data_IF_440313941949
#
_entry.id   IF_440313941949
#
_cell.length_a   1.000
_cell.length_b   1.000
_cell.length_c   1.000
_cell.angle_alpha   90.00
_cell.angle_beta   90.00
_cell.angle_gamma   90.00
#
_symmetry.space_group_name_H-M   'P 1'
#
loop_
_entity.id
_entity.type
_entity.pdbx_description
1 polymer ?
#
# COMPACT_ATOMS: atom_id res chain seq x y z
N UNK A 1 22.42 -26.87 26.25
CA UNK A 1 21.03 -26.07 25.55
C UNK A 1 21.22 -25.29 26.26
N UNK A 2 21.45 -23.67 26.09
CA UNK A 2 22.10 -22.91 26.28
C UNK A 2 20.86 -21.51 26.91
N UNK A 3 20.10 -21.18 27.59
CA UNK A 3 19.38 -20.71 27.74
C UNK A 3 19.76 -19.07 27.55
N UNK A 4 19.77 -18.63 26.35
CA UNK A 4 20.02 -16.85 26.31
C UNK A 4 19.13 -16.28 26.98
N UNK A 5 19.46 -15.31 28.65
CA UNK A 5 18.65 -14.41 29.00
C UNK A 5 17.81 -13.77 27.85
N UNK A 6 16.64 -13.53 27.69
CA UNK A 6 15.58 -12.53 27.72
C UNK A 6 15.71 -11.06 28.27
N UNK A 7 16.72 -10.72 27.59
CA UNK A 7 17.18 -9.40 27.88
C UNK A 7 16.38 -8.41 27.75
N UNK A 8 14.63 -8.47 28.69
CA UNK A 8 13.21 -7.85 28.36
C UNK A 8 13.71 -6.46 28.15
N UNK A 9 14.69 -6.01 29.40
CA UNK A 9 15.12 -4.43 30.00
C UNK A 9 15.89 -3.89 28.33
N UNK A 10 16.71 -4.86 27.72
CA UNK A 10 17.18 -4.19 26.56
C UNK A 10 17.00 -4.20 25.31
N UNK A 11 15.52 -4.80 25.46
CA UNK A 11 14.66 -4.94 24.15
C UNK A 11 13.67 -3.82 24.57
N UNK A 12 13.01 -3.78 25.74
CA UNK A 12 12.26 -2.50 26.26
C UNK A 12 12.62 -1.01 25.90
N UNK A 13 13.99 -1.20 26.11
CA UNK A 13 15.30 -0.17 26.19
C UNK A 13 15.51 0.83 24.41
N UNK A 14 15.38 -0.42 23.61
CA UNK A 14 15.58 -0.46 21.95
C UNK A 14 14.03 -0.10 21.60
N UNK A 15 13.14 -0.58 22.10
CA UNK A 15 11.78 -0.40 21.79
C UNK A 15 11.54 1.29 21.93
N UNK A 16 11.92 1.69 23.38
CA UNK A 16 12.00 3.41 23.42
C UNK A 16 12.95 3.90 22.60
N UNK A 17 13.66 3.74 22.45
CA UNK A 17 14.78 4.45 21.01
C UNK A 17 14.12 4.50 20.13
N UNK A 18 13.19 3.52 19.10
CA UNK A 18 12.84 2.96 18.37
C UNK A 18 11.42 4.28 18.48
N UNK A 19 10.44 3.96 19.36
CA UNK A 19 9.39 4.88 19.37
C UNK A 19 9.57 6.18 19.67
N UNK A 20 11.06 7.03 20.60
CA UNK A 20 11.18 7.85 20.34
C UNK A 20 11.70 8.66 18.33
N UNK A 21 12.46 8.07 17.82
CA UNK A 21 12.81 8.61 16.87
C UNK A 21 11.44 8.60 15.53
N UNK A 22 10.64 7.53 15.67
CA UNK A 22 9.28 7.40 15.09
C UNK A 22 8.25 8.85 15.69
N UNK A 23 8.51 9.28 16.88
CA UNK A 23 8.24 9.97 17.31
C UNK A 23 8.76 11.44 16.92
N UNK A 24 10.01 11.68 16.69
CA UNK A 24 10.44 12.65 16.02
C UNK A 24 10.39 13.01 14.57
N UNK A 25 10.75 11.71 13.89
CA UNK A 25 10.17 11.76 12.72
C UNK A 25 8.47 12.38 12.37
N UNK A 26 7.62 11.59 13.21
CA UNK A 26 6.33 12.34 12.96
C UNK A 26 6.09 13.72 13.79
N UNK A 27 7.14 14.26 14.76
CA UNK A 27 6.55 15.79 14.79
C UNK A 27 7.04 16.18 13.35
N UNK A 28 8.78 16.08 12.81
CA UNK A 28 8.59 16.80 11.97
C UNK A 28 7.97 16.35 10.14
N UNK A 29 7.29 15.48 10.54
CA UNK A 29 6.27 15.68 9.51
C UNK A 29 5.55 16.82 9.65
N UNK A 30 4.54 16.75 10.80
CA UNK A 30 3.62 17.89 11.10
C UNK A 30 4.10 19.36 10.85
N UNK A 31 5.46 19.13 11.60
CA UNK A 31 5.80 20.48 11.03
C UNK A 31 6.10 21.00 9.76
N UNK A 32 6.26 20.08 8.49
CA UNK A 32 6.07 20.46 7.42
C UNK A 32 4.88 20.91 6.96
N UNK A 33 3.46 19.85 7.56
CA UNK A 33 2.22 19.96 7.16
C UNK A 33 2.06 21.44 7.73
N UNK A 34 2.10 21.93 9.04
CA UNK A 34 1.63 22.59 9.66
C UNK A 34 1.93 24.37 9.04
N UNK A 35 3.36 24.21 8.18
CA UNK A 35 4.42 25.16 7.35
C UNK A 35 3.79 24.93 6.04
N UNK A 36 3.01 24.26 5.49
CA UNK A 36 2.49 24.25 4.37
C UNK A 36 3.76 23.82 2.86
N UNK A 37 4.72 23.46 3.85
CA UNK A 37 5.98 22.66 2.94
C UNK A 37 6.90 23.44 2.84
N UNK A 38 7.15 25.10 3.79
CA UNK A 38 8.03 25.75 3.74
C UNK A 38 9.34 24.97 4.11
N UNK A 39 10.89 24.82 3.86
CA UNK A 39 11.67 24.07 3.84
C UNK A 39 11.82 23.28 3.87
N UNK A 40 11.04 22.25 2.98
CA UNK A 40 10.97 20.79 3.09
C UNK A 40 11.00 20.54 1.42
N UNK A 41 12.09 19.35 1.18
CA UNK A 41 12.07 18.69 -0.13
C UNK A 41 10.32 18.84 -1.06
N UNK A 42 10.42 18.64 -2.25
CA UNK A 42 9.33 18.68 -3.23
C UNK A 42 8.88 17.49 -2.91
N UNK A 43 9.32 16.32 -2.63
CA UNK A 43 8.85 14.73 -2.65
C UNK A 43 7.73 14.92 -1.15
N UNK A 44 8.40 15.75 0.03
CA UNK A 44 7.72 15.22 1.32
C UNK A 44 7.04 17.19 1.18
N UNK A 45 7.11 18.09 0.54
CA UNK A 45 6.00 18.99 0.24
C UNK A 45 4.40 17.98 0.02
N UNK A 46 4.62 17.62 -1.06
CA UNK A 46 3.52 16.81 -1.71
C UNK A 46 2.68 15.77 -0.82
N UNK A 47 3.55 14.75 -0.57
CA UNK A 47 3.32 13.79 0.66
C UNK A 47 2.59 15.09 1.73
N UNK A 48 3.30 16.21 2.36
CA UNK A 48 2.27 16.52 3.63
C UNK A 48 1.14 17.70 3.22
N UNK A 49 0.88 17.93 1.76
CA UNK A 49 -0.29 18.49 1.34
C UNK A 49 -1.07 17.21 1.35
N UNK A 50 -0.94 15.95 1.02
CA UNK A 50 -1.99 15.22 0.67
C UNK A 50 -2.29 14.60 2.33
N UNK A 51 -1.50 14.40 3.27
CA UNK A 51 -1.51 14.19 4.51
C UNK A 51 -2.73 15.03 5.35
N UNK A 52 -2.20 16.59 5.09
CA UNK A 52 -2.78 18.00 5.53
C UNK A 52 -4.63 17.49 4.63
N UNK A 53 -4.62 17.20 3.75
CA UNK A 53 -5.84 17.39 2.84
C UNK A 53 -6.62 16.16 2.91
N UNK A 54 -6.09 14.92 3.81
CA UNK A 54 -6.76 13.83 4.13
C UNK A 54 -7.30 14.16 5.49
N UNK A 55 -6.13 14.94 6.29
CA UNK A 55 -6.17 15.40 7.79
C UNK A 55 -7.66 15.93 7.98
N UNK A 56 -7.90 17.31 6.64
CA UNK A 56 -8.93 17.85 6.87
C UNK A 56 -10.49 17.38 6.34
N UNK A 57 -10.06 16.08 5.71
CA UNK A 57 -11.05 15.41 5.29
C UNK A 57 -12.22 14.17 6.64
N UNK A 58 -10.96 14.45 7.28
CA UNK A 58 -11.35 13.24 8.58
C UNK A 58 -11.33 14.43 9.95
N UNK A 59 -11.55 15.81 9.83
CA UNK A 59 -11.86 16.40 10.66
C UNK A 59 -13.08 16.31 10.47
N UNK A 60 -13.68 15.90 11.91
CA UNK A 60 -15.67 15.91 12.16
C UNK A 60 -15.70 14.50 11.68
N UNK A 61 -15.09 13.63 11.42
CA UNK A 61 -15.67 12.67 10.73
C UNK A 61 -15.32 11.84 12.15
N UNK A 62 -16.70 10.93 13.13
CA UNK A 62 -16.96 10.03 14.22
C UNK A 62 -15.59 9.08 14.34
N UNK A 63 -14.81 8.97 15.25
CA UNK A 63 -13.70 7.70 14.97
C UNK A 63 -13.97 6.24 14.83
N UNK A 64 -15.32 5.72 15.06
CA UNK A 64 -15.30 4.82 14.71
C UNK A 64 -15.63 4.62 13.03
N UNK A 65 -16.11 5.56 12.25
CA UNK A 65 -16.39 5.87 10.92
C UNK A 65 -15.17 5.63 10.24
N UNK A 66 -13.71 6.34 11.04
CA UNK A 66 -12.45 6.32 10.73
C UNK A 66 -11.90 4.32 10.36
N UNK A 67 -12.65 3.47 11.68
CA UNK A 67 -12.50 2.24 11.38
C UNK A 67 -13.21 1.60 10.88
N UNK A 68 -14.69 2.20 10.44
CA UNK A 68 -15.32 1.47 9.52
C UNK A 68 -14.56 1.78 8.01
N UNK A 69 -14.28 2.92 7.48
CA UNK A 69 -13.47 2.93 6.68
C UNK A 69 -11.98 1.99 5.72
N UNK A 70 -11.51 2.32 7.56
CA UNK A 70 -10.06 1.46 7.70
C UNK A 70 -10.41 0.09 6.94
N UNK A 71 -11.44 -0.77 7.62
CA UNK A 71 -11.89 -2.35 7.95
C UNK A 71 -12.39 -2.05 6.13
N UNK A 72 -13.17 -1.79 5.48
CA UNK A 72 -13.28 -1.55 4.31
C UNK A 72 -11.95 -1.71 3.26
N UNK A 73 -11.17 -0.57 3.22
CA UNK A 73 -10.27 -0.60 2.72
C UNK A 73 -9.50 -2.22 2.86
N UNK A 74 -9.40 -2.67 4.00
CA UNK A 74 -8.23 -3.73 3.70
C UNK A 74 -9.48 -4.66 3.41
N UNK A 75 -10.48 -4.90 3.54
CA UNK A 75 -11.60 -5.92 2.76
C UNK A 75 -11.68 -5.77 1.50
N UNK A 76 -11.45 -4.65 0.98
CA UNK A 76 -11.14 -4.51 -0.86
C UNK A 76 -9.79 -4.98 -1.06
N UNK A 77 -8.84 -4.22 -0.59
CA UNK A 77 -7.58 -5.39 -0.99
C UNK A 77 -7.76 -6.69 -0.73
N UNK A 78 -7.94 -7.49 0.05
CA UNK A 78 -8.06 -8.79 0.25
C UNK A 78 -9.05 -9.52 -0.69
N UNK A 79 -10.17 -8.53 -1.41
CA UNK A 79 -10.99 -9.02 -2.37
C UNK A 79 -10.06 -9.02 -3.80
N UNK A 80 -9.15 -8.16 -4.21
CA UNK A 80 -8.46 -7.67 -4.94
C UNK A 80 -7.66 -8.75 -5.02
N UNK A 81 -6.92 -9.32 -4.22
CA UNK A 81 -5.51 -10.20 -3.88
C UNK A 81 -6.19 -11.44 -4.28
N UNK A 82 -7.53 -11.83 -3.93
CA UNK A 82 -8.29 -12.90 -4.21
C UNK A 82 -8.44 -13.02 -5.74
N UNK A 83 -9.13 -12.32 -6.21
CA UNK A 83 -9.39 -11.98 -7.73
C UNK A 83 -8.05 -12.02 -8.57
N UNK A 84 -7.11 -11.52 -8.35
CA UNK A 84 -6.02 -11.61 -8.70
C UNK A 84 -5.14 -12.71 -8.44
N UNK A 85 -5.48 -13.55 -7.29
CA UNK A 85 -4.63 -14.55 -7.21
C UNK A 85 -5.58 -16.04 -8.37
N UNK A 86 -6.93 -15.75 -8.42
CA UNK A 86 -7.17 -16.65 -9.07
C UNK A 86 -7.37 -16.52 -10.74
N UNK A 87 -7.58 -15.36 -10.92
CA UNK A 87 -6.49 -14.96 -12.63
C UNK A 87 -5.72 -15.60 -12.58
N UNK A 88 -4.44 -15.33 -11.97
CA UNK A 88 -3.46 -16.00 -12.25
C UNK A 88 -2.78 -17.24 -11.61
N UNK A 89 -4.18 -17.82 -11.02
CA UNK A 89 -4.21 -19.59 -11.46
C UNK A 89 -4.82 -20.07 -12.64
N UNK A 90 -5.86 -19.21 -13.29
CA UNK A 90 -6.53 -19.23 -14.26
C UNK A 90 -5.41 -19.05 -15.78
N UNK A 91 -4.56 -18.77 -15.81
CA UNK A 91 -3.62 -18.03 -16.69
C UNK A 91 -2.76 -19.30 -16.93
N UNK A 92 -2.51 -19.69 -15.75
CA UNK A 92 -1.57 -21.28 -15.86
C UNK A 92 -1.88 -22.58 -16.49
N UNK A 93 -3.00 -22.55 -16.94
CA UNK A 93 -3.30 -23.77 -17.91
C UNK A 93 -3.81 -23.10 -19.24
N UNK A 94 -3.92 -23.28 -20.26
CA UNK A 94 -3.46 -23.40 -21.24
C UNK A 94 -2.36 -22.79 -22.29
N UNK A 95 -1.61 -23.82 -22.97
CA UNK A 95 -1.04 -23.47 -24.46
C UNK A 95 -2.04 -23.01 -25.58
N UNK A 96 -3.16 -22.24 -25.44
CA UNK A 96 -3.52 -22.23 -27.20
C UNK A 96 -2.70 -22.49 -28.50
N UNK A 97 -3.14 -23.49 -28.73
CA UNK A 97 -3.03 -24.37 -29.82
C UNK A 97 -3.26 -23.23 -31.26
N UNK A 98 -2.46 -22.66 -31.59
CA UNK A 98 -2.12 -21.51 -32.72
C UNK A 98 -3.85 -22.00 -33.64
N UNK A 99 -4.28 -21.06 -34.32
CA UNK A 99 -5.35 -21.36 -34.86
C UNK A 99 -4.70 -21.64 -36.18
N UNK A 100 -5.43 -22.99 -37.01
CA UNK A 100 -5.66 -23.39 -38.50
C UNK A 100 -5.79 -21.71 -39.13
N UNK A 101 -4.98 -21.46 -40.07
CA UNK A 101 -5.09 -20.26 -41.20
C UNK A 101 -6.17 -20.68 -42.39
N UNK A 102 -6.99 -19.91 -42.46
CA UNK A 102 -8.20 -20.83 -43.86
C UNK A 102 -7.25 -20.27 -44.79
N UNK A 103 -6.83 -21.37 -45.81
CA UNK A 103 -6.24 -21.62 -47.05
C UNK A 103 -6.78 -20.94 -47.75
N UNK A 104 -6.41 -19.90 -48.68
CA UNK A 104 -7.52 -18.42 -49.31
C UNK A 104 -7.40 -19.68 -50.41
N UNK A 105 -8.14 -20.15 -50.91
CA UNK A 105 -8.20 -20.79 -52.48
C UNK A 105 -8.70 -19.12 -53.63
N UNK A 106 -7.30 -19.21 -54.25
CA UNK A 106 -7.70 -18.60 -54.65
C UNK A 106 -8.37 -18.90 -56.06
N UNK A 107 -9.42 -18.20 -56.87
CA UNK A 107 -10.17 -19.23 -57.91
C UNK A 107 -9.59 -18.16 -58.96
N UNK A 108 -8.54 -18.85 -59.33
CA UNK A 108 -7.93 -17.92 -61.12
C UNK A 108 -8.87 -18.90 -62.20
N UNK A 109 -9.41 -17.87 -62.80
CA UNK A 109 -9.34 -17.97 -64.28
C UNK A 109 -10.14 -18.66 -65.27
N UNK A 110 -10.78 -18.09 -65.94
CA UNK A 110 -11.66 -18.37 -66.83
C UNK A 110 -12.97 -19.61 -67.41
#
# INVERSE_FOLDING_TARGET
MSEQPRDWKAEAAAKRRQRERETDVERRWQEVIDKDGDGAPEWLKEAALKKKAQQDKETGVAPWLKEVRRTNKDLARKISDVYQSEQECGDKSAPVPPAPVPKVIENGAN
#
